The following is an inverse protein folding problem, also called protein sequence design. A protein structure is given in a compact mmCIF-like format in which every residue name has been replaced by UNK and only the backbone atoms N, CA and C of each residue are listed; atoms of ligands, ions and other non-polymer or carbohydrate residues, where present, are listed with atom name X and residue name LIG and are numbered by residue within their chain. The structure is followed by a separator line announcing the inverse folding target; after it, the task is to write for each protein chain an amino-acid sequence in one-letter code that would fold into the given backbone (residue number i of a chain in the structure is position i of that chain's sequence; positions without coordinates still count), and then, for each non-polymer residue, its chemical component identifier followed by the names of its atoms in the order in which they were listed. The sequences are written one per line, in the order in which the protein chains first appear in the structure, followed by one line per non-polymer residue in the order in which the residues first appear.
data_IF_288810526777
#
_entry.id   IF_288810526777
#
_cell.length_a   1.000
_cell.length_b   1.000
_cell.length_c   1.000
_cell.angle_alpha   90.00
_cell.angle_beta   90.00
_cell.angle_gamma   90.00
#
_symmetry.space_group_name_H-M   'P 1'
#
loop_
_entity.id
_entity.type
_entity.pdbx_description
1 polymer ?
#
# COMPACT_ATOMS: atom_id res chain seq x y z
N UNK A 1 -3.78 4.35 28.68
CA UNK A 1 -4.87 4.14 27.89
C UNK A 1 -4.03 2.93 26.89
N UNK A 2 -3.89 1.69 27.31
CA UNK A 2 -3.45 0.31 26.23
C UNK A 2 -3.69 0.35 24.65
N UNK A 3 -2.66 0.88 24.09
CA UNK A 3 -2.41 0.44 22.93
C UNK A 3 -3.03 -1.24 22.53
N UNK A 4 -3.98 -1.29 21.53
CA UNK A 4 -4.21 -2.73 21.15
C UNK A 4 -3.62 -2.54 19.76
N UNK A 5 -2.50 -3.70 19.91
CA UNK A 5 -1.52 -3.99 19.21
C UNK A 5 -2.13 -4.73 18.22
N UNK A 6 -2.44 -5.08 16.95
CA UNK A 6 -3.07 -5.75 16.37
C UNK A 6 -1.75 -6.73 16.27
N UNK A 7 -2.40 -8.35 16.67
CA UNK A 7 -1.60 -9.67 16.82
C UNK A 7 -1.81 -10.53 15.57
N UNK A 8 -1.59 -9.87 13.97
CA UNK A 8 -2.29 -10.41 12.86
C UNK A 8 -0.79 -10.66 12.51
N UNK A 9 -0.03 -11.83 12.13
CA UNK A 9 0.77 -11.93 11.35
C UNK A 9 0.99 -11.18 10.10
N UNK A 10 2.48 -10.49 10.46
CA UNK A 10 2.73 -9.55 9.04
C UNK A 10 4.02 -10.44 8.23
N UNK A 11 3.55 -10.53 6.83
CA UNK A 11 4.26 -10.82 5.86
C UNK A 11 5.03 -9.97 5.68
N UNK A 12 6.25 -9.63 4.64
CA UNK A 12 6.96 -9.08 3.77
C UNK A 12 6.39 -9.50 2.71
N UNK A 13 6.50 -8.47 1.77
CA UNK A 13 6.64 -8.16 0.21
C UNK A 13 7.62 -7.31 -0.07
N UNK A 14 8.30 -7.98 -1.36
CA UNK A 14 9.22 -7.53 -2.22
C UNK A 14 8.79 -7.79 -3.91
N UNK A 15 8.56 -6.37 -4.85
CA UNK A 15 7.95 -6.51 -5.76
C UNK A 15 8.87 -5.60 -6.78
N UNK A 16 9.48 -6.22 -7.51
CA UNK A 16 10.38 -6.41 -8.60
C UNK A 16 9.23 -5.35 -9.71
N UNK A 17 9.60 -3.86 -10.07
CA UNK A 17 9.08 -2.88 -11.19
C UNK A 17 10.10 -2.54 -12.23
N UNK A 18 9.52 -2.17 -12.93
CA UNK A 18 10.36 -1.29 -14.01
C UNK A 18 10.51 0.07 -13.77
N UNK A 19 11.99 0.67 -13.82
CA UNK A 19 12.20 2.04 -13.57
C UNK A 19 11.10 3.07 -13.56
N UNK A 20 10.82 3.03 -15.36
CA UNK A 20 9.13 3.90 -15.25
C UNK A 20 8.05 3.65 -14.31
N UNK A 21 7.54 2.47 -13.80
CA UNK A 21 6.64 1.97 -13.03
C UNK A 21 6.89 2.72 -11.65
N UNK A 22 7.95 2.54 -10.92
CA UNK A 22 8.40 2.72 -9.78
C UNK A 22 8.57 4.61 -10.07
N UNK A 23 9.47 4.96 -10.60
CA UNK A 23 8.84 6.92 -10.76
C UNK A 23 7.64 7.00 -10.80
N UNK A 24 6.49 6.88 -11.66
CA UNK A 24 5.07 6.85 -11.48
C UNK A 24 4.99 6.73 -9.79
N UNK A 25 5.02 5.33 -9.22
CA UNK A 25 4.98 5.48 -7.87
C UNK A 25 5.45 6.56 -7.18
N UNK A 26 6.31 6.72 -7.56
CA UNK A 26 7.02 8.24 -6.08
C UNK A 26 6.27 9.59 -7.08
N UNK A 27 6.23 9.75 -7.85
CA UNK A 27 5.32 11.06 -8.47
C UNK A 27 3.90 11.07 -7.17
N UNK A 28 3.49 10.01 -7.63
CA UNK A 28 2.42 9.78 -7.07
C UNK A 28 2.26 9.63 -5.56
N UNK A 29 3.09 9.56 -4.93
CA UNK A 29 3.37 9.59 -3.21
C UNK A 29 3.91 10.88 -3.10
N UNK A 30 4.59 11.67 -3.83
CA UNK A 30 5.22 12.94 -3.56
C UNK A 30 3.66 14.33 -3.73
N UNK A 31 3.18 13.95 -4.29
CA UNK A 31 1.47 14.98 -4.70
C UNK A 31 0.60 14.70 -3.58
N UNK A 32 0.43 13.11 -2.87
CA UNK A 32 -0.42 12.88 -2.09
C UNK A 32 -0.14 13.07 -1.06
N UNK A 33 1.36 13.39 -0.41
CA UNK A 33 2.06 13.12 0.22
C UNK A 33 1.83 11.62 1.33
N UNK A 34 1.76 10.86 0.56
CA UNK A 34 1.49 9.88 1.08
C UNK A 34 2.75 8.58 1.03
N UNK A 35 3.01 7.61 1.49
CA UNK A 35 4.37 6.28 1.80
C UNK A 35 4.05 5.59 0.61
N UNK A 36 4.65 4.96 -0.25
CA UNK A 36 4.71 3.97 -0.70
C UNK A 36 3.87 2.69 -0.38
N UNK A 37 4.00 2.67 1.06
CA UNK A 37 3.34 1.35 1.85
C UNK A 37 1.79 1.95 2.17
N UNK A 38 1.44 3.32 2.52
CA UNK A 38 0.28 3.21 2.46
C UNK A 38 -0.85 3.39 1.19
N UNK A 39 0.00 3.78 -0.47
CA UNK A 39 -0.38 3.14 -1.45
C UNK A 39 -0.76 2.18 -1.48
N UNK A 40 0.48 1.52 -1.65
CA UNK A 40 -0.26 0.00 -1.81
C UNK A 40 -1.23 -0.34 -0.94
N UNK A 41 -1.52 -0.61 0.44
CA UNK A 41 -1.99 -0.65 1.62
C UNK A 41 -3.89 -0.41 1.18
N UNK A 42 -3.43 1.31 0.38
CA UNK A 42 -5.12 1.61 0.20
C UNK A 42 -5.69 0.73 -1.13
N UNK A 43 -4.76 0.66 -2.13
CA UNK A 43 -5.18 -0.20 -3.04
C UNK A 43 -5.42 -1.81 -2.52
N UNK A 44 -4.98 -2.21 -2.05
CA UNK A 44 -5.35 -3.70 -1.42
C UNK A 44 -6.31 -3.37 -0.94
N UNK A 45 -6.86 -2.91 -0.16
CA UNK A 45 -8.14 -2.31 0.61
C UNK A 45 -9.14 -2.06 -0.30
N UNK A 46 -8.83 -1.47 -1.75
CA UNK A 46 -9.83 -1.59 -2.63
C UNK A 46 -9.77 -2.35 -3.47
N UNK A 47 -9.01 -3.10 -3.94
CA UNK A 47 -9.38 -4.54 -4.54
C UNK A 47 -10.43 -4.98 -3.81
N UNK A 48 -10.66 -5.25 -2.26
CA UNK A 48 -11.32 -5.93 -1.59
C UNK A 48 -13.04 -5.47 -1.54
N UNK A 49 -13.46 -4.34 -2.36
CA UNK A 49 -14.51 -4.10 -2.43
C UNK A 49 -14.81 -3.98 -3.60
N UNK A 50 -14.15 -4.48 -5.14
CA UNK A 50 -15.14 -5.08 -6.27
C UNK A 50 -14.96 -6.68 -6.05
N UNK A 51 -14.96 -7.42 -5.18
CA UNK A 51 -15.33 -8.72 -5.26
C UNK A 51 -16.76 -8.89 -5.06
N UNK A 52 -17.32 -7.80 -4.77
CA UNK A 52 -19.28 -7.97 -4.94
C UNK A 52 -20.19 -7.18 -5.28
N UNK A 53 -19.48 -6.93 -6.73
CA UNK A 53 -20.10 -6.33 -7.90
C UNK A 53 -20.06 -7.32 -9.33
#
# INVERSE_FOLDING_TARGET
MARKVSTEPVKRLTVELPESEYEILEQYCLERQETKRQVIRSFIRRLRRGKDE
#
